data_IF_555286745563
#
_entry.id   IF_555286745563
#
_cell.length_a   1.000
_cell.length_b   1.000
_cell.length_c   1.000
_cell.angle_alpha   90.00
_cell.angle_beta   90.00
_cell.angle_gamma   90.00
#
_symmetry.space_group_name_H-M   'P 1'
#
loop_
_entity.id
_entity.type
_entity.pdbx_description
1 polymer ?
#
# COMPACT_ATOMS: atom_id res chain seq x y z
N UNK A 1 -14.56 6.23 7.70
CA UNK A 1 -13.65 5.18 8.84
C UNK A 1 -14.09 5.80 10.35
N UNK A 2 -13.67 7.44 10.56
CA UNK A 2 -13.74 8.25 11.78
C UNK A 2 -14.99 8.15 12.54
N UNK A 3 -16.25 7.99 11.79
CA UNK A 3 -17.68 7.48 12.11
C UNK A 3 -18.06 6.29 12.68
N UNK A 4 -17.03 5.39 11.88
CA UNK A 4 -17.36 3.61 12.42
C UNK A 4 -18.59 3.07 11.15
N UNK A 5 -18.65 4.01 10.58
CA UNK A 5 -19.95 3.35 9.23
C UNK A 5 -19.11 2.15 8.31
N UNK A 6 -18.69 1.14 8.61
CA UNK A 6 -17.75 0.48 8.11
C UNK A 6 -18.95 0.05 6.88
N UNK A 7 -20.19 -0.02 6.76
CA UNK A 7 -21.17 -0.80 5.88
C UNK A 7 -21.01 0.03 5.05
N UNK A 8 -21.27 2.04 5.33
CA UNK A 8 -21.64 2.99 3.96
C UNK A 8 -20.32 2.77 3.53
N UNK A 9 -19.00 3.17 4.28
CA UNK A 9 -17.93 2.98 3.74
C UNK A 9 -17.70 1.71 2.32
N UNK A 10 -17.70 0.74 2.95
CA UNK A 10 -17.90 -0.60 1.92
C UNK A 10 -18.52 -0.38 0.57
N UNK A 11 -19.80 -0.23 1.02
CA UNK A 11 -21.05 0.30 0.30
C UNK A 11 -20.71 1.34 -0.86
N UNK A 12 -20.21 2.40 -0.77
CA UNK A 12 -19.35 3.48 -1.26
C UNK A 12 -18.24 2.73 -2.60
N UNK A 13 -17.57 2.37 -1.66
CA UNK A 13 -15.87 1.75 -2.59
C UNK A 13 -16.69 0.59 -3.68
N UNK A 14 -17.73 -0.36 -3.40
CA UNK A 14 -18.01 -1.01 -4.50
C UNK A 14 -18.95 -0.05 -5.61
N UNK A 15 -19.59 0.46 -5.10
CA UNK A 15 -20.46 1.68 -5.84
C UNK A 15 -19.27 2.11 -7.19
N UNK A 16 -18.33 3.07 -6.31
CA UNK A 16 -17.26 3.75 -6.89
C UNK A 16 -16.54 2.89 -8.23
N UNK A 17 -16.23 1.88 -7.69
CA UNK A 17 -15.23 0.59 -7.79
C UNK A 17 -16.07 0.04 -9.59
N UNK A 18 -17.60 0.06 -9.51
CA UNK A 18 -18.59 -0.34 -10.65
C UNK A 18 -18.65 0.83 -11.26
N UNK A 19 -18.71 2.07 -11.02
CA UNK A 19 -18.61 3.23 -11.70
C UNK A 19 -17.22 3.68 -12.33
N UNK A 20 -16.32 2.90 -11.95
CA UNK A 20 -14.72 3.00 -12.66
C UNK A 20 -14.76 2.12 -13.15
N UNK A 21 -15.18 0.41 -13.62
CA UNK A 21 -15.40 -0.01 -14.52
C UNK A 21 -15.73 -0.09 -15.61
N UNK A 22 -17.22 0.65 -15.47
CA UNK A 22 -17.93 0.81 -16.27
C UNK A 22 -17.25 2.42 -17.41
N UNK A 23 -17.19 3.14 -16.57
CA UNK A 23 -16.69 4.09 -17.53
C UNK A 23 -15.19 3.79 -18.31
N UNK A 24 -14.42 3.13 -17.62
CA UNK A 24 -13.11 2.77 -18.13
C UNK A 24 -12.79 2.09 -19.18
N UNK A 25 -14.39 0.93 -19.09
CA UNK A 25 -14.71 -0.02 -20.35
C UNK A 25 -15.37 0.56 -21.66
N UNK A 26 -16.10 1.35 -21.17
CA UNK A 26 -16.67 2.61 -22.24
C UNK A 26 -16.32 2.94 -23.44
N UNK A 27 -14.95 4.28 -22.18
CA UNK A 27 -14.28 4.87 -23.25
C UNK A 27 -12.47 3.90 -23.55
N UNK A 28 -12.43 3.32 -23.07
CA UNK A 28 -11.82 2.06 -23.91
C UNK A 28 -12.05 1.61 -25.22
N UNK A 29 -13.46 0.89 -25.05
CA UNK A 29 -13.99 0.28 -26.26
C UNK A 29 -14.53 1.27 -27.29
N UNK A 30 -15.00 2.53 -26.83
CA UNK A 30 -15.13 3.94 -27.92
C UNK A 30 -13.90 4.33 -28.73
N UNK A 31 -12.44 4.76 -27.88
CA UNK A 31 -11.83 5.76 -27.97
C UNK A 31 -10.10 4.80 -27.94
N UNK A 32 -10.16 3.77 -27.93
CA UNK A 32 -9.14 2.50 -27.55
C UNK A 32 -8.41 3.52 -26.60
N UNK A 33 -6.71 3.17 -26.85
CA UNK A 33 -6.19 3.98 -25.66
C UNK A 33 -6.45 5.22 -24.86
N UNK A 34 -6.54 6.07 -26.20
CA UNK A 34 -6.70 7.46 -25.30
C UNK A 34 -8.09 7.53 -24.51
N UNK A 35 -9.46 7.01 -24.87
CA UNK A 35 -9.99 6.78 -24.02
C UNK A 35 -10.00 6.35 -22.63
N UNK A 36 -9.14 5.11 -22.61
CA UNK A 36 -8.75 4.34 -21.22
C UNK A 36 -7.96 5.53 -20.09
N UNK A 37 -7.24 6.35 -21.36
CA UNK A 37 -5.99 7.09 -20.27
C UNK A 37 -7.30 8.65 -19.92
N UNK A 38 -8.17 9.17 -20.67
CA UNK A 38 -9.25 10.01 -20.16
C UNK A 38 -10.22 9.57 -18.94
N UNK A 39 -10.53 8.16 -19.17
CA UNK A 39 -11.06 7.36 -17.99
C UNK A 39 -10.28 7.61 -16.60
N UNK A 40 -9.45 7.42 -17.02
CA UNK A 40 -8.28 7.24 -15.54
C UNK A 40 -8.32 8.26 -15.07
N UNK A 41 -8.35 9.48 -15.81
CA UNK A 41 -7.89 10.69 -14.73
C UNK A 41 -9.75 11.31 -14.82
N UNK A 42 -10.73 11.07 -15.32
CA UNK A 42 -11.67 11.15 -14.79
C UNK A 42 -12.44 10.78 -13.58
N UNK A 43 -11.85 9.36 -13.18
CA UNK A 43 -12.55 8.85 -12.64
C UNK A 43 -12.02 8.95 -10.98
N UNK A 44 -10.92 10.01 -10.40
CA UNK A 44 -11.11 10.83 -9.03
C UNK A 44 -12.18 11.62 -8.83
N UNK A 45 -12.52 12.48 -10.46
CA UNK A 45 -13.46 12.82 -10.27
C UNK A 45 -14.92 12.89 -10.05
N UNK A 46 -15.05 11.84 -10.54
CA UNK A 46 -16.45 10.74 -10.38
C UNK A 46 -16.65 10.39 -8.66
N UNK A 47 -15.67 9.66 -8.49
CA UNK A 47 -15.40 9.16 -6.93
C UNK A 47 -15.85 10.60 -5.93
N UNK A 48 -15.10 11.69 -6.17
CA UNK A 48 -15.10 12.74 -5.67
C UNK A 48 -16.72 12.99 -5.24
N UNK A 49 -17.64 13.25 -6.64
CA UNK A 49 -19.55 13.50 -7.19
C UNK A 49 -19.81 12.60 -5.78
N UNK A 50 -19.79 10.98 -6.04
CA UNK A 50 -20.55 10.32 -5.34
C UNK A 50 -20.21 10.04 -3.68
N UNK A 51 -18.94 10.41 -3.39
CA UNK A 51 -19.00 10.33 -2.26
C UNK A 51 -19.07 11.68 -1.19
N UNK A 52 -18.77 13.44 -2.23
CA UNK A 52 -19.61 13.98 -1.49
C UNK A 52 -21.43 13.79 -1.46
N UNK A 53 -21.56 13.77 -2.74
CA UNK A 53 -23.27 13.04 -2.51
C UNK A 53 -24.13 12.79 -1.71
N UNK A 54 -23.37 11.83 -0.70
CA UNK A 54 -23.85 10.56 0.11
C UNK A 54 -23.08 12.06 0.93
N UNK A 55 -21.70 12.03 1.40
CA UNK A 55 -21.71 13.08 2.35
C UNK A 55 -22.76 14.26 2.88
N UNK A 56 -22.98 15.35 1.63
CA UNK A 56 -24.18 16.15 2.03
C UNK A 56 -25.62 15.64 2.62
N UNK A 57 -25.74 14.17 2.59
CA UNK A 57 -26.93 13.80 2.70
C UNK A 57 -27.11 13.15 4.38
N UNK A 58 -25.89 13.72 5.11
CA UNK A 58 -25.70 12.82 5.94
C UNK A 58 -26.27 13.94 7.31
N UNK A 59 -27.03 13.41 8.36
CA UNK A 59 -27.52 14.05 9.11
C UNK A 59 -27.04 14.89 9.69
N UNK A 60 -25.99 14.33 10.44
CA UNK A 60 -24.40 15.12 11.19
C UNK A 60 -23.62 16.11 10.35
N UNK A 61 -24.03 16.38 9.13
CA UNK A 61 -23.07 17.71 8.35
C UNK A 61 -23.76 19.11 8.11
N UNK A 62 -22.80 19.71 8.51
CA UNK A 62 -24.12 21.17 8.79
C UNK A 62 -22.79 22.12 8.18
N UNK A 63 -23.11 22.94 7.26
CA UNK A 63 -22.02 23.94 6.69
C UNK A 63 -21.69 24.54 8.15
N UNK A 64 -22.65 25.17 8.91
CA UNK A 64 -22.08 25.98 10.11
C UNK A 64 -21.22 25.24 10.88
N UNK A 65 -20.28 23.75 10.85
CA UNK A 65 -19.30 22.95 11.54
C UNK A 65 -18.23 23.34 10.89
N UNK A 66 -18.65 23.86 9.62
CA UNK A 66 -16.52 23.97 8.81
C UNK A 66 -16.72 25.63 8.92
N UNK A 67 -17.00 26.37 9.88
CA UNK A 67 -16.73 27.82 10.31
C UNK A 67 -16.77 27.47 11.35
N UNK A 68 -15.38 27.55 12.32
CA UNK A 68 -15.71 27.39 13.92
C UNK A 68 -13.99 27.63 13.92
N UNK A 69 -13.72 28.05 15.75
CA UNK A 69 -12.19 28.90 15.95
C UNK A 69 -11.40 27.31 16.36
N UNK A 70 -10.33 27.58 15.09
CA UNK A 70 -9.38 26.50 14.96
C UNK A 70 -8.35 26.07 16.46
N UNK A 71 -8.63 25.23 17.25
CA UNK A 71 -7.89 24.75 18.52
C UNK A 71 -6.41 24.93 18.06
N UNK A 72 -5.11 25.57 18.18
CA UNK A 72 -3.95 25.50 17.71
C UNK A 72 -3.50 24.38 18.10
N UNK A 73 -3.56 23.46 19.50
CA UNK A 73 -2.95 22.28 19.45
C UNK A 73 -3.62 21.22 18.64
N UNK A 74 -4.77 21.24 18.46
CA UNK A 74 -5.82 20.09 17.60
C UNK A 74 -4.77 20.02 15.99
N UNK A 75 -4.88 21.37 16.08
CA UNK A 75 -4.27 21.63 14.62
C UNK A 75 -2.80 21.29 14.28
N UNK A 76 -1.90 21.28 15.56
CA UNK A 76 -0.87 20.95 15.15
C UNK A 76 -0.52 19.62 15.55
N UNK A 77 -1.40 18.86 16.29
CA UNK A 77 -1.76 17.55 15.63
C UNK A 77 -2.13 16.63 15.09
N UNK A 78 -2.96 17.31 14.28
CA UNK A 78 -3.41 17.28 12.50
C UNK A 78 -2.76 17.02 12.01
N UNK A 79 -1.72 18.01 11.61
CA UNK A 79 -0.67 18.88 10.86
C UNK A 79 0.24 17.55 10.55
N UNK A 80 0.58 17.02 12.20
CA UNK A 80 1.78 15.92 12.23
C UNK A 80 1.46 14.69 11.26
N UNK A 81 0.11 14.30 11.41
CA UNK A 81 -0.77 13.38 10.83
C UNK A 81 -0.96 13.43 9.50
N UNK A 82 -1.22 14.68 8.87
CA UNK A 82 -1.27 15.10 7.33
C UNK A 82 0.10 15.03 6.72
N UNK A 83 0.89 15.05 7.29
CA UNK A 83 2.70 15.37 7.04
C UNK A 83 2.94 13.77 6.56
N UNK A 84 2.85 13.58 7.90
CA UNK A 84 2.75 11.95 7.76
C UNK A 84 2.60 11.25 6.20
N UNK A 85 0.78 11.10 6.18
CA UNK A 85 -0.25 10.64 4.70
C UNK A 85 -0.02 11.43 3.62
N UNK A 86 0.42 12.58 3.62
CA UNK A 86 1.36 13.26 2.58
C UNK A 86 2.45 12.41 2.26
N UNK A 87 3.08 12.75 2.28
CA UNK A 87 5.01 11.69 2.86
C UNK A 87 4.80 10.41 2.26
N UNK A 88 4.50 10.07 2.81
CA UNK A 88 3.91 8.68 2.44
C UNK A 88 3.35 8.10 1.32
N UNK A 89 2.08 9.05 0.98
CA UNK A 89 1.14 9.13 -0.27
C UNK A 89 1.99 9.07 -1.54
N UNK A 90 3.10 10.40 -0.96
CA UNK A 90 3.79 10.67 -2.19
C UNK A 90 5.34 9.69 -2.45
N UNK A 91 5.69 9.24 -2.14
CA UNK A 91 7.07 8.84 -1.33
C UNK A 91 7.33 7.53 -2.41
N UNK A 92 5.96 6.67 -2.49
CA UNK A 92 5.75 5.04 -2.82
C UNK A 92 5.76 5.47 -4.47
N UNK A 93 4.79 6.22 -4.68
CA UNK A 93 4.50 6.32 -6.04
C UNK A 93 5.51 7.65 -7.05
N UNK A 94 6.41 8.45 -6.17
CA UNK A 94 7.54 8.75 -7.05
C UNK A 94 8.72 7.71 -7.15
N UNK A 95 9.07 6.91 -6.38
CA UNK A 95 9.82 5.59 -6.43
C UNK A 95 9.86 4.68 -7.67
N UNK A 96 8.36 4.79 -7.38
CA UNK A 96 7.67 3.44 -8.24
C UNK A 96 7.95 4.73 -9.72
N UNK A 97 7.41 5.52 -9.94
CA UNK A 97 7.55 6.54 -11.39
C UNK A 97 9.33 6.14 -11.65
N UNK A 98 10.11 6.83 -10.41
CA UNK A 98 11.40 6.50 -10.99
C UNK A 98 11.96 5.27 -11.51
N UNK A 99 11.69 4.06 -10.95
CA UNK A 99 12.65 3.04 -11.02
C UNK A 99 11.74 2.44 -12.46
N UNK A 100 10.19 2.80 -12.74
CA UNK A 100 10.08 2.44 -14.02
C UNK A 100 11.06 3.14 -14.92
N UNK A 101 10.97 4.73 -14.77
CA UNK A 101 11.53 5.12 -15.84
C UNK A 101 12.96 4.93 -16.07
N UNK A 102 13.93 4.77 -15.45
CA UNK A 102 15.29 3.97 -14.98
C UNK A 102 15.06 2.53 -16.09
N UNK A 103 14.32 1.74 -15.08
CA UNK A 103 14.26 0.44 -15.73
C UNK A 103 13.95 0.27 -17.44
N UNK A 104 13.06 1.39 -17.84
CA UNK A 104 12.66 1.31 -19.51
C UNK A 104 13.87 1.91 -19.89
N UNK A 105 14.55 2.85 -19.39
CA UNK A 105 15.29 3.59 -20.22
C UNK A 105 17.03 2.40 -20.24
N UNK A 106 16.89 1.78 -19.26
CA UNK A 106 18.55 1.35 -19.27
C UNK A 106 18.28 -0.22 -19.75
N UNK A 107 17.16 -0.71 -19.48
CA UNK A 107 17.55 -1.86 -20.19
C UNK A 107 15.41 -2.15 -21.83
N UNK A 108 14.59 -2.01 -20.87
CA UNK A 108 13.29 -2.36 -21.91
C UNK A 108 12.41 -1.88 -21.73
N UNK A 109 11.58 -0.69 -22.29
CA UNK A 109 10.27 -0.50 -21.78
C UNK A 109 8.78 -2.10 -21.88
N UNK A 110 9.44 -2.86 -22.34
CA UNK A 110 8.88 -4.15 -22.16
C UNK A 110 8.78 -4.88 -20.43
N UNK A 111 10.36 -4.97 -19.94
CA UNK A 111 10.62 -5.07 -18.68
C UNK A 111 10.22 -4.45 -17.81
N UNK A 112 10.60 -2.97 -17.97
CA UNK A 112 9.48 -1.73 -17.27
C UNK A 112 7.88 -2.77 -17.09
N UNK A 113 7.17 -2.18 -17.95
CA UNK A 113 5.85 -3.55 -18.22
C UNK A 113 5.66 -4.42 -17.25
N UNK A 114 6.66 -5.37 -17.59
CA UNK A 114 6.63 -6.80 -16.54
C UNK A 114 6.83 -5.98 -14.96
N UNK A 115 7.81 -4.95 -14.82
CA UNK A 115 7.79 -4.55 -13.65
C UNK A 115 6.19 -4.08 -12.83
N UNK A 116 5.88 -3.47 -13.94
CA UNK A 116 4.82 -2.73 -13.12
C UNK A 116 3.60 -3.77 -13.01
N UNK A 117 3.47 -5.06 -13.79
CA UNK A 117 2.33 -5.85 -14.02
C UNK A 117 2.62 -7.08 -12.61
N UNK A 118 3.78 -7.47 -12.40
CA UNK A 118 4.20 -7.96 -10.90
C UNK A 118 3.84 -7.25 -9.47
N UNK A 119 3.99 -5.94 -9.91
CA UNK A 119 3.58 -5.01 -8.79
C UNK A 119 2.06 -4.88 -8.25
N UNK A 120 1.33 -4.81 -9.76
CA UNK A 120 -0.05 -4.81 -9.61
C UNK A 120 -0.56 -6.22 -9.07
N UNK A 121 0.00 -7.33 -9.47
CA UNK A 121 -0.42 -8.49 -8.94
C UNK A 121 0.04 -8.92 -7.30
N UNK A 122 1.45 -8.37 -7.19
CA UNK A 122 1.83 -8.30 -5.71
C UNK A 122 0.44 -7.34 -4.24
N UNK A 123 0.18 -5.72 -5.55
CA UNK A 123 -1.14 -5.24 -4.44
C UNK A 123 -2.35 -5.77 -4.58
N UNK A 124 -2.94 -6.78 -5.44
CA UNK A 124 -3.81 -7.68 -5.05
C UNK A 124 -3.92 -8.90 -3.73
N UNK A 125 -2.10 -9.44 -4.12
CA UNK A 125 -2.07 -10.13 -2.76
C UNK A 125 -2.36 -10.27 -1.49
N UNK A 126 -1.67 -8.55 -1.19
CA UNK A 126 -1.76 -8.21 -0.20
C UNK A 126 -2.75 -7.62 0.45
N UNK A 127 -3.90 -7.01 -0.70
CA UNK A 127 -4.78 -6.33 -0.59
C UNK A 127 -5.47 -6.54 1.30
N UNK A 128 -5.58 -7.83 1.16
CA UNK A 128 -6.45 -8.26 2.73
C UNK A 128 -5.29 -8.07 3.76
N UNK A 129 -4.10 -8.39 3.96
CA UNK A 129 -3.45 -8.35 5.33
C UNK A 129 -3.71 -6.16 4.90
N UNK A 130 -3.47 -5.51 3.99
CA UNK A 130 -3.62 -4.09 4.08
C UNK A 130 -5.32 -3.56 4.88
N UNK A 131 -5.97 -3.95 4.20
CA UNK A 131 -7.63 -3.52 4.70
C UNK A 131 -7.62 -4.15 5.66
N UNK A 132 -7.04 -5.22 6.83
CA UNK A 132 -6.69 -6.08 8.09
C UNK A 132 -6.35 -5.19 8.95
N UNK A 133 -5.18 -4.63 8.81
CA UNK A 133 -4.34 -3.38 9.33
C UNK A 133 -4.86 -2.46 9.23
N UNK A 134 -5.50 -1.73 8.11
CA UNK A 134 -5.84 -0.26 8.71
C UNK A 134 -6.98 -0.42 9.09
N UNK A 135 -8.29 -1.47 9.06
CA UNK A 135 -9.61 -1.24 9.15
C UNK A 135 -10.26 -1.32 10.93
N UNK A 136 -9.23 -2.59 11.00
CA UNK A 136 -9.33 -3.07 12.07
C UNK A 136 -8.20 -3.13 13.12
N UNK A 137 -7.10 -3.72 12.77
CA UNK A 137 -5.52 -3.66 13.78
C UNK A 137 -5.41 -1.90 14.17
N UNK A 138 -5.59 -1.02 13.38
CA UNK A 138 -4.83 0.29 13.70
C UNK A 138 -5.32 0.59 14.58
N UNK A 139 -7.21 0.81 14.75
CA UNK A 139 -7.98 1.15 15.68
C UNK A 139 -8.21 0.53 17.12
N UNK A 140 -7.65 -1.11 16.89
CA UNK A 140 -7.71 -1.52 17.94
C UNK A 140 -6.63 -0.99 19.24
N UNK A 141 -5.87 -1.38 18.10
CA UNK A 141 -3.98 -0.51 19.03
C UNK A 141 -4.12 0.94 19.77
N UNK A 142 -4.59 1.13 18.70
CA UNK A 142 -4.79 2.72 19.04
C UNK A 142 -5.58 3.29 20.47
N UNK A 143 -6.70 2.49 20.83
CA UNK A 143 -7.29 2.35 21.71
C UNK A 143 -6.41 1.10 23.32
N UNK A 144 -5.66 0.58 23.04
CA UNK A 144 -5.12 -0.66 23.72
C UNK A 144 -4.16 0.66 24.37
N UNK A 145 -4.25 0.76 25.91
CA UNK A 145 -3.02 1.43 26.48
C UNK A 145 -2.17 0.91 27.09
N UNK A 146 -2.93 -0.64 27.61
CA UNK A 146 -1.68 -1.61 28.53
C UNK A 146 -0.66 -2.16 27.47
N UNK A 147 0.32 -2.50 28.25
CA UNK A 147 1.31 -3.08 28.01
C UNK A 147 1.16 -4.27 27.57
N UNK A 148 0.87 -5.35 28.20
CA UNK A 148 0.50 -6.90 28.27
C UNK A 148 -0.38 -7.58 27.00
N UNK A 149 -1.71 -6.05 27.08
CA UNK A 149 -2.88 -6.38 25.92
C UNK A 149 -2.44 -5.63 25.06
N UNK A 150 -1.64 -4.93 24.59
CA UNK A 150 -0.80 -4.57 23.40
C UNK A 150 -0.13 -5.66 22.51
N UNK A 151 0.67 -6.03 23.20
CA UNK A 151 1.51 -7.17 23.19
C UNK A 151 0.83 -8.48 22.43
N UNK A 152 -0.55 -8.56 23.57
CA UNK A 152 -1.46 -9.99 22.78
C UNK A 152 -1.75 -9.65 21.56
N UNK A 153 -2.83 -8.21 21.40
CA UNK A 153 -2.98 -7.87 20.29
C UNK A 153 -2.04 -8.44 19.09
N UNK A 154 -1.14 -7.80 19.12
CA UNK A 154 0.21 -7.96 18.42
C UNK A 154 0.58 -9.29 17.53
N UNK A 155 0.66 -10.18 18.95
CA UNK A 155 0.84 -11.89 18.54
C UNK A 155 -0.31 -12.30 18.04
N UNK A 156 -1.68 -11.61 17.96
CA UNK A 156 -2.64 -12.15 17.73
C UNK A 156 -2.86 -12.00 16.08
N UNK A 157 -2.31 -10.81 15.63
CA UNK A 157 -2.86 -10.54 14.12
C UNK A 157 -2.03 -10.78 13.79
N UNK A 158 -0.70 -11.30 13.91
CA UNK A 158 0.67 -11.85 13.50
C UNK A 158 0.25 -13.11 13.26
N UNK A 159 -0.23 -14.40 14.15
CA UNK A 159 -0.97 -15.43 14.00
C UNK A 159 -1.86 -15.64 12.96
N UNK A 160 -2.43 -14.74 12.49
CA UNK A 160 -3.70 -14.98 11.77
C UNK A 160 -2.65 -14.28 10.05
N UNK A 161 -2.07 -12.96 10.29
CA UNK A 161 -1.72 -12.55 8.83
C UNK A 161 -0.53 -13.05 8.05
N UNK A 162 0.10 -13.62 9.20
CA UNK A 162 1.48 -14.01 8.92
C UNK A 162 0.68 -15.17 7.79
N UNK A 163 0.57 -16.84 8.11
CA UNK A 163 0.23 -17.57 7.79
C UNK A 163 -1.05 -17.55 6.20
N UNK A 164 -1.90 -16.37 6.61
CA UNK A 164 -2.89 -15.98 5.77
C UNK A 164 -1.76 -15.29 4.05
N UNK A 165 -0.85 -14.63 4.54
CA UNK A 165 -0.38 -14.16 3.61
C UNK A 165 1.04 -15.20 2.92
N UNK A 166 1.40 -16.06 3.89
CA UNK A 166 2.32 -17.17 3.15
C UNK A 166 1.29 -18.06 2.25
N UNK A 167 0.18 -18.50 2.98
CA UNK A 167 -0.69 -18.89 1.78
C UNK A 167 -1.16 -18.18 0.78
N UNK A 168 -1.52 -17.42 0.40
CA UNK A 168 -1.93 -16.46 -0.50
C UNK A 168 -0.30 -16.27 -1.64
N UNK A 169 0.70 -16.00 -1.13
CA UNK A 169 2.11 -16.14 -1.63
C UNK A 169 2.16 -16.73 -2.48
N UNK A 170 2.17 -18.56 -1.46
CA UNK A 170 2.07 -19.66 -2.47
C UNK A 170 1.19 -20.25 -3.44
N UNK A 171 0.32 -19.16 -3.07
CA UNK A 171 -1.29 -19.65 -4.47
C UNK A 171 -0.86 -18.57 -5.57
N UNK A 172 -0.48 -17.48 -5.82
CA UNK A 172 0.23 -16.89 -6.81
C UNK A 172 1.35 -17.15 -7.11
N UNK A 173 2.29 -17.78 -6.17
CA UNK A 173 3.60 -18.37 -7.21
C UNK A 173 3.14 -19.66 -8.23
N UNK A 174 2.62 -20.46 -7.60
CA UNK A 174 1.92 -21.81 -8.55
C UNK A 174 1.18 -21.53 -9.72
N UNK A 175 0.13 -20.57 -8.95
CA UNK A 175 -1.07 -20.08 -9.84
C UNK A 175 -0.51 -19.20 -11.24
N UNK A 176 0.70 -18.80 -11.06
CA UNK A 176 1.28 -17.63 -11.80
C UNK A 176 1.06 -17.41 -13.13
N UNK A 177 1.32 -18.92 -13.98
CA UNK A 177 0.29 -18.89 -15.55
C UNK A 177 -0.59 -18.56 -15.68
N UNK A 178 -1.65 -19.30 -15.15
CA UNK A 178 -3.12 -19.07 -15.04
C UNK A 178 -3.24 -17.72 -14.96
N UNK A 179 -2.52 -16.45 -13.25
CA UNK A 179 -2.90 -15.30 -13.63
C UNK A 179 -2.68 -14.54 -14.89
N UNK A 180 -1.27 -14.77 -14.95
CA UNK A 180 -0.89 -13.89 -16.81
C UNK A 180 -1.76 -14.47 -17.80
N UNK A 181 -1.89 -15.83 -17.97
CA UNK A 181 -3.33 -15.83 -18.73
C UNK A 181 -4.36 -14.90 -18.49
N UNK A 182 -4.79 -14.88 -18.01
CA UNK A 182 -6.13 -14.28 -17.20
C UNK A 182 -5.96 -12.89 -17.35
N UNK A 183 -4.99 -12.09 -16.75
CA UNK A 183 -4.78 -10.60 -16.49
C UNK A 183 -4.40 -10.26 -17.57
N UNK A 184 -3.60 -10.73 -18.65
CA UNK A 184 -2.08 -10.07 -19.51
C UNK A 184 -2.52 -11.28 -20.94
N UNK A 185 -1.50 -10.22 -21.57
CA UNK A 185 -1.36 -10.49 -22.78
C UNK A 185 -0.34 -11.94 -23.24
N UNK A 186 -0.07 -13.28 -24.23
CA UNK A 186 0.66 -14.21 -23.84
C UNK A 186 2.11 -13.70 -23.55
N UNK A 187 2.78 -12.58 -23.78
CA UNK A 187 3.48 -11.65 -24.32
C UNK A 187 4.30 -11.82 -22.80
N UNK A 188 3.57 -11.42 -21.82
CA UNK A 188 3.48 -11.61 -20.66
C UNK A 188 4.42 -12.95 -19.56
N UNK A 189 4.08 -13.93 -20.46
CA UNK A 189 4.85 -15.38 -19.76
C UNK A 189 5.94 -14.69 -19.48
N UNK A 190 7.61 -14.19 -19.94
CA UNK A 190 8.03 -13.62 -20.13
C UNK A 190 8.29 -13.53 -18.56
N UNK A 191 7.65 -12.38 -17.73
CA UNK A 191 7.70 -12.32 -16.42
C UNK A 191 7.84 -13.12 -14.91
N UNK A 192 7.24 -14.38 -15.61
CA UNK A 192 7.41 -16.04 -14.20
C UNK A 192 8.57 -15.68 -13.81
N UNK A 193 9.39 -15.33 -14.11
CA UNK A 193 11.02 -15.05 -13.21
C UNK A 193 11.20 -14.73 -11.88
N UNK A 194 10.11 -13.46 -12.18
CA UNK A 194 10.04 -12.55 -11.00
C UNK A 194 9.04 -12.79 -9.81
N UNK A 195 8.01 -13.38 -10.29
CA UNK A 195 7.45 -14.39 -9.13
C UNK A 195 7.66 -14.87 -7.78
N UNK A 196 9.09 -15.42 -8.23
CA UNK A 196 9.48 -15.79 -6.92
C UNK A 196 10.05 -14.76 -5.75
N UNK A 197 10.36 -14.16 -6.15
CA UNK A 197 11.25 -12.76 -5.43
C UNK A 197 10.59 -12.17 -5.19
N UNK A 198 9.34 -11.95 -5.37
CA UNK A 198 7.92 -10.97 -5.56
C UNK A 198 7.18 -11.53 -4.42
N UNK A 199 6.91 -12.31 -4.53
CA UNK A 199 5.95 -13.41 -3.57
C UNK A 199 6.83 -13.07 -1.94
N UNK A 200 8.12 -13.46 -1.80
CA UNK A 200 8.92 -13.74 -0.81
C UNK A 200 9.38 -12.29 -0.33
N UNK A 201 8.89 -11.40 -0.86
CA UNK A 201 9.28 -9.94 -0.58
C UNK A 201 7.99 -9.10 -0.19
N UNK A 202 6.52 -10.16 -0.95
CA UNK A 202 5.48 -9.77 -0.15
C UNK A 202 5.18 -10.08 1.26
N UNK A 203 5.54 -11.03 0.94
CA UNK A 203 5.70 -11.96 2.75
C UNK A 203 6.19 -11.01 4.02
N UNK A 204 7.61 -10.68 3.61
CA UNK A 204 8.23 -9.65 4.12
C UNK A 204 8.29 -8.27 4.59
N UNK A 205 7.25 -7.76 3.40
CA UNK A 205 6.29 -6.58 3.39
C UNK A 205 5.22 -6.98 3.99
N UNK A 206 4.19 -7.38 4.47
CA UNK A 206 2.92 -7.44 5.42
C UNK A 206 3.59 -7.63 6.56
N UNK A 207 4.51 -8.63 6.93
CA UNK A 207 5.38 -9.15 8.50
C UNK A 207 6.08 -7.52 8.96
N UNK A 208 6.75 -6.62 8.01
CA UNK A 208 6.88 -5.62 8.46
C UNK A 208 5.99 -4.83 8.44
N UNK A 209 4.78 -4.47 8.28
CA UNK A 209 3.85 -3.54 8.40
C UNK A 209 3.07 -3.72 9.51
N UNK A 210 2.98 -4.81 10.05
CA UNK A 210 2.84 -5.17 11.30
C UNK A 210 3.37 -4.38 12.64
N UNK A 211 4.71 -4.02 12.52
CA UNK A 211 5.23 -3.19 13.24
C UNK A 211 5.44 -2.01 12.75
N UNK A 212 5.22 -1.51 11.54
CA UNK A 212 5.23 -0.16 11.07
C UNK A 212 3.68 0.49 11.32
N UNK A 213 2.96 -0.29 11.27
CA UNK A 213 1.57 0.26 12.29
C UNK A 213 1.29 0.22 13.42
N UNK A 214 2.14 -0.64 14.27
CA UNK A 214 2.38 -0.28 15.67
C UNK A 214 3.10 0.94 15.75
N UNK A 215 4.08 1.41 15.51
CA UNK A 215 4.83 2.81 15.28
C UNK A 215 4.52 3.86 15.50
N UNK A 216 2.83 3.96 14.15
CA UNK A 216 2.08 5.04 14.31
C UNK A 216 1.54 5.07 15.44
N UNK A 217 0.56 4.00 15.73
CA UNK A 217 -0.43 3.60 16.77
C UNK A 217 0.29 4.47 18.25
N UNK A 218 1.65 4.31 18.16
CA UNK A 218 2.66 4.90 19.41
C UNK A 218 2.92 6.97 18.97
N UNK A 219 2.84 7.37 17.82
CA UNK A 219 2.97 8.26 17.10
C UNK A 219 4.18 8.41 17.32
N UNK A 220 4.54 7.47 16.98
CA UNK A 220 6.38 7.53 16.46
C UNK A 220 6.69 8.40 14.87
N UNK A 221 6.20 8.78 14.83
CA UNK A 221 5.83 9.67 13.46
C UNK A 221 7.48 9.62 12.41
N UNK A 222 8.71 10.27 13.72
CA UNK A 222 10.04 10.66 12.90
C UNK A 222 10.69 8.79 12.45
N UNK A 223 10.29 8.12 13.44
CA UNK A 223 10.90 6.85 12.82
C UNK A 223 10.03 6.44 11.86
N UNK A 224 8.73 6.57 11.67
CA UNK A 224 8.02 5.89 10.46
C UNK A 224 8.80 6.64 9.37
N UNK A 225 8.30 7.97 9.30
CA UNK A 225 8.88 8.38 8.07
C UNK A 225 10.78 7.85 7.56
N UNK A 226 11.12 7.62 8.78
CA UNK A 226 12.74 7.40 8.62
C UNK A 226 12.68 6.03 8.20
N UNK A 227 11.76 5.14 8.33
CA UNK A 227 12.32 3.79 7.45
C UNK A 227 11.32 3.53 6.47
N UNK A 228 10.24 4.92 5.93
CA UNK A 228 9.81 4.69 4.50
C UNK A 228 10.80 5.63 3.60
N UNK A 229 11.62 6.45 4.08
CA UNK A 229 12.73 7.04 3.51
C UNK A 229 13.72 6.08 2.94
N UNK A 230 14.15 4.72 4.10
CA UNK A 230 15.16 4.33 3.88
C UNK A 230 14.92 3.08 3.08
N UNK A 231 13.21 2.83 2.77
CA UNK A 231 13.00 1.54 2.10
C UNK A 231 12.90 2.08 0.84
N UNK A 232 12.47 3.63 0.80
CA UNK A 232 12.62 3.88 -1.15
C UNK A 232 14.07 4.16 -1.14
N UNK A 233 15.07 4.49 -1.09
CA UNK A 233 16.22 4.47 -1.10
C UNK A 233 17.27 3.21 -1.26
N UNK A 234 16.78 2.19 -0.27
CA UNK A 234 17.35 1.07 -0.83
C UNK A 234 16.70 0.19 -1.77
N UNK A 235 15.48 0.32 -1.95
CA UNK A 235 14.69 -0.24 -3.06
C UNK A 235 15.63 0.14 -4.67
N UNK A 236 15.50 2.03 -4.29
CA UNK A 236 15.73 2.40 -5.76
C UNK A 236 17.62 1.95 -5.95
N UNK A 237 18.54 1.74 -4.70
CA UNK A 237 20.17 1.48 -4.83
C UNK A 237 19.96 0.13 -5.26
N UNK A 238 19.43 -0.91 -4.67
CA UNK A 238 19.52 -2.45 -5.23
C UNK A 238 18.87 -2.35 -6.33
N UNK A 239 17.49 -2.05 -6.87
CA UNK A 239 17.19 -1.71 -8.21
C UNK A 239 18.13 -1.48 -9.35
N UNK A 240 18.84 -0.17 -9.25
CA UNK A 240 20.17 0.42 -9.76
C UNK A 240 21.46 -1.40 -10.13
N UNK A 241 21.50 -1.65 -8.78
CA UNK A 241 22.73 -2.62 -8.54
C UNK A 241 22.19 -3.46 -9.93
N UNK A 242 20.93 -3.94 -9.51
CA UNK A 242 20.53 -5.24 -10.70
C UNK A 242 20.74 -4.96 -12.39
N UNK A 243 20.41 -3.67 -12.15
CA UNK A 243 19.65 -3.17 -13.88
C UNK A 243 21.41 -2.91 -14.01
N UNK A 244 22.41 -2.49 -13.43
CA UNK A 244 23.57 -2.12 -14.03
C UNK A 244 24.98 -3.42 -13.87
N UNK A 245 24.52 -4.51 -12.74
CA UNK A 245 25.57 -5.43 -12.73
C UNK A 245 24.83 -6.89 -12.94
N UNK A 246 23.68 -6.91 -13.05
CA UNK A 246 22.77 -8.31 -12.96
C UNK A 246 21.62 -8.32 -14.21
N UNK A 247 21.13 -9.71 -14.04
CA UNK A 247 20.00 -9.90 -15.05
C UNK A 247 19.03 -9.13 -14.82
N UNK A 248 17.74 -8.24 -15.73
CA UNK A 248 16.64 -8.44 -15.33
C UNK A 248 15.51 -9.10 -14.66
N UNK A 249 15.48 -10.31 -14.83
CA UNK A 249 15.26 -11.65 -13.86
C UNK A 249 14.89 -11.71 -12.05
N UNK A 250 16.42 -11.02 -12.21
CA UNK A 250 16.09 -10.47 -10.76
C UNK A 250 15.75 -9.57 -9.83
N UNK A 251 15.15 -8.34 -10.84
CA UNK A 251 14.38 -7.37 -10.48
C UNK A 251 13.52 -7.59 -8.94
N UNK A 252 12.96 -8.23 -9.18
CA UNK A 252 12.10 -8.48 -7.64
C UNK A 252 13.01 -9.04 -6.63
N UNK A 253 14.02 -9.74 -6.81
CA UNK A 253 14.90 -9.70 -5.54
C UNK A 253 15.18 -7.92 -4.67
N UNK A 254 15.19 -7.32 -5.70
CA UNK A 254 15.61 -5.91 -4.81
C UNK A 254 14.56 -5.43 -3.68
N UNK A 255 13.02 -5.40 -4.64
CA UNK A 255 11.85 -5.45 -3.56
C UNK A 255 12.02 -6.35 -2.42
N UNK A 256 12.31 -7.77 -2.33
CA UNK A 256 12.50 -8.70 -1.33
C UNK A 256 13.52 -8.57 -0.60
N UNK A 257 15.09 -7.97 -0.94
CA UNK A 257 15.68 -7.22 -0.04
C UNK A 257 15.77 -5.86 0.69
N UNK A 258 14.32 -5.13 0.01
CA UNK A 258 14.26 -4.22 0.61
C UNK A 258 13.11 -4.25 1.63
N UNK A 259 12.41 -5.02 1.76
CA UNK A 259 11.18 -5.54 2.68
C UNK A 259 11.68 -6.24 3.83
N UNK A 260 12.79 -7.41 3.64
CA UNK A 260 13.64 -7.62 4.46
C UNK A 260 14.30 -6.71 5.43
N UNK A 261 14.80 -5.76 4.98
CA UNK A 261 15.95 -4.75 5.56
C UNK A 261 14.89 -4.15 6.49
N UNK A 262 13.39 -3.82 5.07
CA UNK A 262 12.44 -2.64 6.44
C UNK A 262 12.38 -3.18 7.74
N UNK A 263 11.95 -4.76 7.55
CA UNK A 263 11.31 -5.69 8.34
C UNK A 263 12.33 -5.38 9.77
N UNK A 264 13.65 -5.77 9.58
CA UNK A 264 14.56 -5.75 10.58
C UNK A 264 14.79 -4.68 11.46
N UNK A 265 14.49 -3.16 10.17
CA UNK A 265 14.74 -1.76 10.93
C UNK A 265 13.58 -1.65 11.53
N UNK A 266 12.31 -1.79 11.25
CA UNK A 266 10.85 -1.68 11.77
C UNK A 266 10.97 -2.65 12.73
N UNK A 267 10.88 -3.49 13.03
CA UNK A 267 11.10 -4.88 14.39
C UNK A 267 11.82 -4.03 15.77
N UNK A 268 13.45 -3.60 15.04
CA UNK A 268 14.48 -3.04 16.09
C UNK A 268 13.80 -1.83 16.46
N UNK A 269 13.30 -1.02 15.56
CA UNK A 269 12.95 0.47 16.32
C UNK A 269 11.73 0.29 17.08
N UNK A 270 10.64 -0.67 16.97
CA UNK A 270 9.40 -0.86 17.81
C UNK A 270 10.15 -1.36 18.86
N UNK A 271 11.13 -2.89 19.19
CA UNK A 271 11.73 -2.75 20.32
C UNK A 271 12.34 -1.92 21.19
N UNK A 272 12.97 -1.13 20.62
CA UNK A 272 13.64 0.14 21.34
C UNK A 272 12.91 0.88 21.55
N UNK A 273 11.59 1.43 20.88
CA UNK A 273 10.65 2.16 21.59
C UNK A 273 9.78 1.88 22.54
N UNK A 274 9.57 0.81 22.75
CA UNK A 274 8.41 -0.31 23.41
C UNK A 274 8.95 -0.28 24.67
N UNK A 275 10.00 -0.88 24.42
CA UNK A 275 10.79 -2.32 25.76
C UNK A 275 11.87 -1.26 26.30
N UNK A 276 12.75 -0.56 25.80
CA UNK A 276 13.81 0.12 26.36
C UNK A 276 13.67 1.85 26.47
N UNK A 277 12.48 2.52 26.68
CA UNK A 277 12.29 3.35 27.51
C UNK A 277 11.43 3.10 28.81
N UNK A 278 11.22 2.24 29.56
CA UNK A 278 10.79 1.85 30.88
C UNK A 278 12.01 0.89 31.82
N UNK A 279 13.67 1.79 31.85
CA UNK A 279 14.39 1.70 32.51
C UNK A 279 15.23 2.95 32.89
#
# INVERSE_FOLDING_TARGET
NGMKQIKAYVLLNISSSILVLVMTGLFAVTMGLKGALIALTINQSANFIITFSYFIKQKWFKIRFLAGNLNKTILKGLSRFAFMALFSSLAVPLTQMFLRNFIGTNISWEISGYWEAINRISAINIMLATTTLTLYYLPKLSETHEKKKYKHELINISKLLVPVTAFGCICVFYLKFYIINILFTPSFVNMSPLFGWQMVGDFFKVFSWIFSFALLTKEKWKIFIACEILSAIVLAASTIIIVCFMSWHYLSAAYAATYFIYLIFTSTFFYQSIYKKAS
#
